data_IF_358314797589
#
_entry.id   IF_358314797589
#
_cell.length_a   1.000
_cell.length_b   1.000
_cell.length_c   1.000
_cell.angle_alpha   90.00
_cell.angle_beta   90.00
_cell.angle_gamma   90.00
#
_symmetry.space_group_name_H-M   'P 1'
#
loop_
_entity.id
_entity.type
_entity.pdbx_description
1 polymer ?
#
# COMPACT_ATOMS: atom_id res chain seq x y z
N UNK A 1 -48.55 22.92 9.01
CA UNK A 1 -49.60 23.65 8.71
C UNK A 1 -48.08 24.89 8.05
N UNK A 2 -48.67 25.48 7.04
CA UNK A 2 -47.83 26.62 6.50
C UNK A 2 -46.61 25.95 5.95
N UNK A 3 -46.15 26.22 4.27
CA UNK A 3 -46.67 27.45 3.26
C UNK A 3 -45.75 27.10 2.20
N UNK A 4 -46.61 26.39 0.93
CA UNK A 4 -45.89 26.57 -0.43
C UNK A 4 -45.69 27.70 -0.71
N UNK A 5 -44.43 28.45 -1.56
CA UNK A 5 -44.29 29.26 -2.04
C UNK A 5 -43.85 28.52 -3.64
N UNK A 6 -44.86 28.98 -4.17
CA UNK A 6 -44.73 29.05 -5.91
C UNK A 6 -44.63 30.32 -6.60
N UNK A 7 -43.38 30.42 -7.35
CA UNK A 7 -43.32 31.36 -8.06
C UNK A 7 -43.18 30.54 -9.43
N UNK A 8 -44.01 31.72 -10.31
CA UNK A 8 -44.18 31.43 -11.57
C UNK A 8 -43.37 32.70 -12.24
N UNK A 9 -42.66 32.27 -13.11
CA UNK A 9 -41.54 33.41 -13.68
C UNK A 9 -41.94 32.92 -15.16
N UNK A 10 -42.22 34.22 -16.22
CA UNK A 10 -42.45 34.55 -17.40
C UNK A 10 -41.89 34.06 -18.32
N UNK A 11 -42.41 32.87 -19.12
CA UNK A 11 -41.99 32.49 -20.40
C UNK A 11 -41.47 33.72 -21.50
N UNK A 12 -41.00 34.04 -22.16
CA UNK A 12 -40.67 35.29 -23.43
C UNK A 12 -39.98 34.15 -24.46
N UNK A 13 -41.30 34.51 -25.48
CA UNK A 13 -41.00 33.88 -26.43
C UNK A 13 -40.16 34.91 -27.47
N UNK A 14 -38.98 34.92 -28.19
CA UNK A 14 -38.09 35.11 -28.88
C UNK A 14 -37.38 34.21 -30.28
N UNK A 15 -38.49 34.21 -31.11
CA UNK A 15 -37.62 33.58 -32.39
C UNK A 15 -36.55 34.40 -32.84
N UNK A 16 -35.46 33.03 -32.85
CA UNK A 16 -34.64 33.50 -33.74
C UNK A 16 -34.79 32.73 -34.94
N UNK A 17 -34.41 33.52 -36.02
CA UNK A 17 -33.95 32.80 -37.42
C UNK A 17 -32.85 31.67 -37.73
N UNK A 18 -32.76 30.78 -37.52
CA UNK A 18 -32.28 29.97 -37.95
C UNK A 18 -31.38 29.78 -39.20
N UNK A 19 -30.01 30.48 -39.05
CA UNK A 19 -29.23 30.20 -39.79
C UNK A 19 -28.58 28.98 -39.77
N UNK A 20 -28.94 28.12 -40.44
CA UNK A 20 -27.92 26.94 -40.53
C UNK A 20 -26.73 26.73 -40.63
N UNK A 21 -26.02 26.95 -40.16
CA UNK A 21 -24.18 26.86 -40.11
C UNK A 21 -24.02 25.75 -40.10
N UNK A 22 -23.75 24.64 -41.75
CA UNK A 22 -23.10 23.73 -41.89
C UNK A 22 -21.30 23.96 -41.06
N UNK A 23 -21.51 23.75 -39.50
CA UNK A 23 -20.65 23.36 -39.03
C UNK A 23 -20.11 22.03 -39.66
N UNK A 24 -18.73 22.16 -40.48
CA UNK A 24 -18.13 20.74 -41.01
C UNK A 24 -17.13 20.59 -39.49
N UNK A 25 -18.08 19.33 -38.57
CA UNK A 25 -16.99 18.74 -37.94
C UNK A 25 -15.72 18.48 -38.29
N UNK A 26 -14.76 19.19 -37.98
CA UNK A 26 -13.44 18.63 -37.98
C UNK A 26 -13.59 16.95 -37.62
N UNK A 27 -13.58 15.98 -38.21
CA UNK A 27 -12.98 14.49 -37.57
C UNK A 27 -11.84 14.65 -36.63
N UNK A 28 -12.51 14.83 -35.16
CA UNK A 28 -11.25 14.92 -34.28
C UNK A 28 -10.30 13.90 -34.32
N UNK A 29 -9.03 13.97 -34.77
CA UNK A 29 -8.14 12.60 -34.58
C UNK A 29 -8.10 12.14 -33.26
N UNK A 30 -8.84 10.76 -33.48
CA UNK A 30 -8.80 9.57 -31.92
C UNK A 30 -7.58 9.96 -31.20
N UNK A 31 -7.37 10.76 -29.95
CA UNK A 31 -6.29 11.11 -29.00
C UNK A 31 -5.79 9.36 -29.03
N UNK A 32 -4.42 9.15 -29.09
CA UNK A 32 -3.76 7.64 -29.07
C UNK A 32 -3.43 7.77 -27.40
N UNK A 33 -3.29 6.57 -27.05
CA UNK A 33 -2.29 6.79 -25.33
C UNK A 33 -1.72 7.29 -25.38
N UNK A 34 -0.45 7.32 -26.33
CA UNK A 34 1.10 7.98 -26.34
C UNK A 34 0.09 9.53 -26.08
N UNK A 35 -0.59 10.52 -26.63
CA UNK A 35 -0.87 11.77 -26.92
C UNK A 35 -1.56 11.75 -25.01
N UNK A 36 -1.78 11.11 -24.38
CA UNK A 36 -2.81 10.76 -23.25
C UNK A 36 -1.56 10.74 -22.19
N UNK A 37 -0.61 9.82 -22.06
CA UNK A 37 0.36 9.51 -21.63
C UNK A 37 1.15 10.90 -21.34
N UNK A 38 1.48 11.73 -22.64
CA UNK A 38 2.50 12.83 -22.71
C UNK A 38 1.56 13.99 -21.99
N UNK A 39 0.19 14.14 -22.40
CA UNK A 39 -0.56 15.33 -21.55
C UNK A 39 -0.90 14.84 -20.39
N UNK A 40 -0.58 13.58 -19.55
CA UNK A 40 -0.59 13.47 -18.36
C UNK A 40 1.04 13.67 -17.33
N UNK A 41 1.66 13.56 -18.22
CA UNK A 41 3.30 13.87 -17.95
C UNK A 41 2.73 15.77 -17.57
N UNK A 42 2.40 16.19 -18.84
CA UNK A 42 2.35 17.76 -18.46
C UNK A 42 1.69 18.45 -17.78
N UNK A 43 0.50 17.37 -17.25
CA UNK A 43 -0.22 17.97 -15.99
C UNK A 43 0.81 17.80 -14.37
N UNK A 44 1.76 16.57 -14.39
CA UNK A 44 2.59 16.68 -13.41
C UNK A 44 3.59 17.43 -13.28
N UNK A 45 4.02 18.39 -14.37
CA UNK A 45 5.01 19.26 -14.53
C UNK A 45 4.55 20.44 -13.93
N UNK A 46 2.56 20.83 -14.09
CA UNK A 46 1.94 21.34 -13.27
C UNK A 46 1.64 21.18 -12.05
N UNK A 47 2.28 19.88 -11.52
CA UNK A 47 1.78 19.56 -9.97
C UNK A 47 0.86 19.19 -9.96
N UNK A 48 -0.26 19.01 -11.06
CA UNK A 48 -1.81 18.15 -10.96
C UNK A 48 -1.64 17.19 -10.76
N UNK A 49 -1.32 15.89 -10.16
CA UNK A 49 -0.88 14.77 -10.15
C UNK A 49 -2.38 14.07 -10.37
N UNK A 50 -3.40 14.64 -9.79
CA UNK A 50 -5.07 13.77 -9.60
C UNK A 50 -5.63 14.24 -10.56
N UNK A 51 -5.24 15.25 -11.57
CA UNK A 51 -6.03 14.99 -13.04
C UNK A 51 -5.29 14.64 -14.10
N UNK A 52 -4.01 14.23 -14.07
CA UNK A 52 -2.52 13.06 -14.53
C UNK A 52 -3.40 11.87 -14.08
N UNK A 53 -3.36 11.24 -12.78
CA UNK A 53 -3.63 9.76 -12.29
C UNK A 53 -5.16 9.66 -13.25
N UNK A 54 -6.33 10.41 -13.02
CA UNK A 54 -7.72 10.29 -13.41
C UNK A 54 -7.58 9.95 -14.83
N UNK A 55 -6.89 10.88 -16.05
CA UNK A 55 -6.79 10.83 -16.97
C UNK A 55 -5.84 9.89 -17.44
N UNK A 56 -5.03 8.61 -17.10
CA UNK A 56 -4.35 7.77 -17.49
C UNK A 56 -5.09 6.77 -16.78
N UNK A 57 -6.18 6.66 -15.94
CA UNK A 57 -7.65 5.71 -15.58
C UNK A 57 -8.00 5.53 -15.96
N UNK A 58 -8.37 6.42 -17.12
CA UNK A 58 -9.51 6.91 -17.59
C UNK A 58 -9.25 6.16 -19.42
N UNK A 59 -8.11 6.48 -19.65
CA UNK A 59 -7.13 5.52 -20.74
C UNK A 59 -7.28 4.00 -20.49
N UNK A 60 -6.72 3.50 -19.36
CA UNK A 60 -6.80 2.37 -18.90
C UNK A 60 -7.99 1.36 -19.03
N UNK A 61 -9.36 2.21 -18.58
CA UNK A 61 -10.50 1.79 -18.90
C UNK A 61 -11.07 0.82 -19.86
N UNK A 62 -10.34 1.98 -21.19
CA UNK A 62 -10.64 2.26 -22.25
C UNK A 62 -9.70 1.21 -23.64
N UNK A 63 -8.32 1.13 -23.13
CA UNK A 63 -7.76 -0.05 -23.31
C UNK A 63 -7.61 -1.17 -23.17
N UNK A 64 -7.32 -1.89 -24.32
CA UNK A 64 -7.30 -3.55 -24.29
C UNK A 64 -6.01 -4.56 -25.02
N UNK A 65 -5.20 -3.39 -25.69
CA UNK A 65 -4.16 -3.82 -26.15
C UNK A 65 -2.53 -3.86 -24.81
N UNK A 66 -2.20 -5.41 -25.07
CA UNK A 66 -1.61 -4.83 -23.48
C UNK A 66 0.01 -4.52 -23.01
N UNK A 67 0.35 -4.12 -24.45
CA UNK A 67 1.63 -3.35 -24.34
C UNK A 67 1.28 -1.53 -24.30
N UNK A 68 0.03 -1.43 -24.51
CA UNK A 68 -0.50 -0.06 -23.99
C UNK A 68 -0.77 -0.03 -22.81
N UNK A 69 -1.62 -0.89 -22.15
CA UNK A 69 -1.83 -1.26 -21.12
C UNK A 69 -0.74 -1.32 -20.20
N UNK A 70 0.38 -1.67 -20.31
CA UNK A 70 1.70 -1.96 -19.74
C UNK A 70 2.46 -0.31 -19.15
N UNK A 71 2.34 0.37 -21.17
CA UNK A 71 2.83 1.80 -20.78
C UNK A 71 2.15 2.65 -19.96
N UNK A 72 0.49 2.54 -19.93
CA UNK A 72 -0.49 3.64 -19.25
C UNK A 72 -0.15 3.24 -17.91
N UNK A 73 0.16 2.05 -17.33
CA UNK A 73 0.34 1.30 -15.87
C UNK A 73 1.72 2.41 -15.82
N UNK A 74 2.94 2.11 -16.35
CA UNK A 74 4.00 2.53 -15.96
C UNK A 74 3.66 3.97 -15.76
N UNK A 75 3.22 4.78 -16.86
CA UNK A 75 3.14 6.31 -16.46
C UNK A 75 2.24 6.56 -15.21
N UNK A 76 1.36 5.94 -14.80
CA UNK A 76 0.47 6.10 -13.53
C UNK A 76 1.45 5.62 -12.16
N UNK A 77 2.19 4.71 -12.28
CA UNK A 77 3.43 4.41 -11.44
C UNK A 77 4.16 5.42 -11.10
N UNK A 78 4.91 6.06 -12.32
CA UNK A 78 5.96 7.24 -12.32
C UNK A 78 5.28 8.49 -11.75
N UNK A 79 3.92 9.04 -12.14
CA UNK A 79 3.53 10.45 -11.68
C UNK A 79 2.40 9.97 -10.48
N UNK A 80 2.28 8.82 -9.99
CA UNK A 80 1.91 8.67 -8.54
C UNK A 80 2.76 8.68 -7.28
N UNK A 81 4.20 8.23 -7.72
CA UNK A 81 5.36 8.40 -6.54
C UNK A 81 6.65 9.26 -6.52
N UNK A 82 6.73 10.37 -7.80
CA UNK A 82 7.45 11.47 -8.29
C UNK A 82 7.28 12.57 -7.07
N UNK A 83 8.15 13.11 -6.98
CA UNK A 83 7.92 14.16 -5.87
C UNK A 83 7.69 15.30 -6.29
N UNK A 84 6.84 16.58 -6.00
CA UNK A 84 7.27 17.73 -7.02
C UNK A 84 7.41 18.94 -6.04
N UNK A 85 7.69 18.49 -4.88
CA UNK A 85 8.51 19.47 -3.81
C UNK A 85 9.82 18.58 -3.19
N UNK A 86 11.13 19.32 -3.45
CA UNK A 86 12.33 18.69 -2.28
C UNK A 86 12.41 18.72 -1.34
N UNK A 87 11.40 20.02 -0.74
CA UNK A 87 10.82 20.02 0.42
C UNK A 87 10.14 18.49 1.23
N UNK A 88 9.22 18.60 0.44
CA UNK A 88 8.47 17.15 0.90
C UNK A 88 9.20 15.39 0.56
N UNK A 89 10.35 15.53 -0.03
CA UNK A 89 11.05 14.50 -0.20
C UNK A 89 12.45 14.12 0.97
N UNK A 90 12.90 15.49 1.13
CA UNK A 90 13.75 15.31 2.28
C UNK A 90 12.76 14.85 3.87
N UNK A 91 11.77 15.45 3.67
CA UNK A 91 10.50 14.68 4.95
C UNK A 91 10.18 13.49 5.14
N UNK A 92 10.35 13.14 3.83
CA UNK A 92 10.03 11.74 3.21
C UNK A 92 11.17 10.78 3.70
N UNK A 93 12.17 11.48 3.34
CA UNK A 93 13.62 10.37 3.43
C UNK A 93 13.60 10.81 4.89
N UNK A 94 13.60 11.33 5.54
CA UNK A 94 14.01 11.61 7.27
C UNK A 94 13.07 10.80 7.86
N UNK A 95 11.74 10.87 7.54
CA UNK A 95 10.75 9.80 8.08
C UNK A 95 11.34 8.54 7.89
N UNK A 96 11.61 8.33 6.81
CA UNK A 96 11.72 6.69 6.36
C UNK A 96 13.37 6.57 7.57
N UNK A 97 14.28 7.08 7.62
CA UNK A 97 14.98 6.85 8.20
C UNK A 97 15.15 6.61 9.69
N UNK A 98 14.12 7.27 10.32
CA UNK A 98 13.95 7.55 11.88
C UNK A 98 13.19 6.05 12.32
N UNK A 99 12.26 5.30 11.27
CA UNK A 99 11.68 4.73 11.23
C UNK A 99 11.95 3.60 12.27
N UNK A 100 13.26 3.02 12.28
CA UNK A 100 13.79 1.64 13.01
C UNK A 100 13.73 2.07 14.80
N UNK A 101 14.27 3.11 15.05
CA UNK A 101 14.64 4.02 16.37
C UNK A 101 13.51 4.75 17.11
N UNK A 102 13.03 5.46 16.29
CA UNK A 102 12.53 7.07 16.26
C UNK A 102 11.18 6.98 15.91
N UNK A 103 9.83 5.94 15.96
CA UNK A 103 8.91 5.86 15.58
C UNK A 103 7.89 7.00 15.65
N UNK A 104 8.24 7.94 16.30
CA UNK A 104 7.34 8.92 16.93
C UNK A 104 7.81 9.92 15.92
N UNK A 105 8.46 10.28 15.80
CA UNK A 105 9.59 11.86 14.96
C UNK A 105 9.20 11.50 13.40
N UNK A 106 9.58 9.87 13.66
CA UNK A 106 9.15 9.61 12.04
C UNK A 106 7.77 9.61 11.50
N UNK A 107 7.04 9.59 12.28
CA UNK A 107 5.47 9.66 12.00
C UNK A 107 5.30 11.15 11.60
N UNK A 108 5.99 11.78 12.33
CA UNK A 108 5.93 13.49 12.35
C UNK A 108 6.63 13.76 10.96
N UNK A 109 7.29 13.44 10.74
CA UNK A 109 8.02 14.02 9.48
C UNK A 109 7.30 13.67 8.38
N UNK A 110 6.23 12.42 8.33
CA UNK A 110 5.86 11.82 7.20
C UNK A 110 4.22 12.85 7.02
N UNK A 111 3.74 13.06 8.38
CA UNK A 111 3.06 13.82 8.49
C UNK A 111 2.97 15.16 7.87
N UNK A 112 4.07 15.79 8.14
CA UNK A 112 4.45 16.97 7.07
C UNK A 112 4.60 16.65 5.81
N UNK A 113 5.35 15.63 5.75
CA UNK A 113 5.48 15.54 3.84
C UNK A 113 3.72 15.92 3.55
N UNK A 114 2.95 14.65 3.85
CA UNK A 114 1.96 14.55 3.32
C UNK A 114 0.68 15.48 3.76
N UNK A 115 1.32 16.34 4.66
CA UNK A 115 0.23 17.82 3.73
C UNK A 115 1.27 18.49 3.03
N UNK A 116 2.28 18.48 2.63
CA UNK A 116 2.57 19.29 1.00
C UNK A 116 2.18 18.29 -0.09
N UNK A 117 2.77 16.92 -0.01
CA UNK A 117 1.47 16.23 -1.28
C UNK A 117 1.33 15.23 -0.62
N UNK A 118 -0.44 15.52 -0.51
CA UNK A 118 -1.15 14.47 0.46
C UNK A 118 -1.79 13.40 -0.91
N UNK A 119 -1.10 13.36 -2.25
CA UNK A 119 -1.67 12.23 -3.26
C UNK A 119 -0.41 11.79 -3.56
N UNK A 120 0.89 11.69 -2.61
CA UNK A 120 1.91 11.11 -3.28
C UNK A 120 1.84 9.95 -2.33
N UNK A 121 1.90 8.62 -3.10
CA UNK A 121 1.51 7.66 -2.93
C UNK A 121 2.92 6.72 -2.24
N UNK A 122 4.36 7.23 -2.39
CA UNK A 122 5.56 6.99 -1.87
C UNK A 122 4.90 8.03 -0.29
N UNK A 123 4.74 8.57 0.02
CA UNK A 123 4.69 9.27 1.27
C UNK A 123 3.13 8.52 1.88
N UNK A 124 1.94 8.14 1.70
CA UNK A 124 0.73 7.54 1.97
C UNK A 124 1.31 6.24 2.23
N UNK A 125 2.15 5.25 1.87
CA UNK A 125 2.53 4.04 1.72
C UNK A 125 3.16 3.87 3.40
N UNK A 126 4.61 4.92 3.51
CA UNK A 126 5.55 4.96 4.50
C UNK A 126 4.40 5.15 5.79
N UNK A 127 3.77 6.36 5.69
CA UNK A 127 2.92 6.89 6.62
C UNK A 127 1.96 5.63 7.30
N UNK A 128 1.47 4.76 6.41
CA UNK A 128 0.49 3.82 6.73
C UNK A 128 1.32 2.21 7.37
N UNK A 129 2.74 2.15 6.96
CA UNK A 129 3.06 1.29 7.52
C UNK A 129 4.22 1.62 8.95
N UNK A 130 4.14 2.89 9.38
CA UNK A 130 4.46 3.59 10.50
C UNK A 130 3.16 3.92 11.33
N UNK A 131 1.97 4.11 11.01
CA UNK A 131 0.35 3.60 11.76
C UNK A 131 0.66 2.88 11.91
N UNK A 132 0.55 1.29 11.45
CA UNK A 132 0.39 -0.06 11.76
C UNK A 132 1.63 -0.29 12.92
N UNK A 133 2.87 0.32 12.52
CA UNK A 133 3.96 0.06 13.36
C UNK A 133 3.44 0.82 14.97
N UNK A 134 2.84 1.42 14.99
CA UNK A 134 2.17 2.30 16.19
C UNK A 134 1.24 1.61 16.72
N UNK A 135 0.13 0.54 15.86
CA UNK A 135 -0.54 -0.30 15.57
C UNK A 135 -1.93 0.70 15.93
N UNK A 136 -2.07 1.38 14.85
CA UNK A 136 -3.25 2.80 14.45
C UNK A 136 -3.37 2.48 12.83
N UNK A 137 -4.17 0.70 13.38
CA UNK A 137 -4.04 0.26 11.79
C UNK A 137 -5.30 0.53 11.30
N UNK A 138 -6.26 1.37 11.58
CA UNK A 138 -7.50 1.76 11.00
C UNK A 138 -7.12 3.11 10.56
N UNK A 139 -6.30 4.08 10.63
CA UNK A 139 -6.32 5.16 10.23
C UNK A 139 -5.05 4.72 8.84
N UNK A 140 -4.01 4.11 9.12
CA UNK A 140 -3.36 3.18 8.55
C UNK A 140 -4.04 2.74 6.85
N UNK A 141 -5.27 1.96 7.35
CA UNK A 141 -6.08 1.71 6.04
C UNK A 141 -7.22 2.84 5.09
N UNK A 142 -7.49 3.82 6.27
CA UNK A 142 -8.04 4.43 5.00
C UNK A 142 -6.97 5.54 4.70
N UNK A 143 -5.61 5.36 4.79
CA UNK A 143 -4.71 6.76 4.69
C UNK A 143 -4.54 5.96 2.49
N UNK A 144 -4.35 4.74 2.63
CA UNK A 144 -4.11 3.72 1.28
C UNK A 144 -5.13 3.37 0.78
N UNK A 145 -6.72 3.00 1.50
CA UNK A 145 -7.46 3.19 0.86
C UNK A 145 -7.99 4.47 -0.35
N UNK A 146 -7.99 5.54 0.30
CA UNK A 146 -7.71 6.68 -0.24
C UNK A 146 -7.01 6.69 -1.93
N UNK A 147 -6.22 6.56 -1.90
CA UNK A 147 -5.23 6.25 -3.38
C UNK A 147 -5.80 5.36 -3.71
N UNK A 148 -6.00 4.76 -3.36
CA UNK A 148 -6.81 2.86 -4.11
C UNK A 148 -7.43 2.98 -5.04
N UNK A 149 -8.87 4.16 -4.31
CA UNK A 149 -9.53 4.46 -5.07
C UNK A 149 -9.34 5.63 -6.68
N UNK A 150 -8.66 5.76 -6.56
CA UNK A 150 -7.81 6.45 -7.69
C UNK A 150 -7.06 5.56 -8.81
N UNK A 151 -6.31 4.62 -8.31
CA UNK A 151 -5.23 3.59 -8.90
C UNK A 151 -5.62 2.36 -8.04
N UNK A 152 -6.38 1.78 -8.85
CA UNK A 152 -6.63 0.23 -7.86
C UNK A 152 -5.68 -1.15 -8.40
N UNK A 153 -4.44 -0.83 -9.21
CA UNK A 153 -3.70 -1.89 -9.43
C UNK A 153 -1.81 -1.98 -8.61
N UNK A 154 -2.31 -0.43 -8.14
CA UNK A 154 -0.56 -0.76 -7.62
C UNK A 154 -0.62 -1.51 -6.52
N UNK A 155 0.34 -1.88 -6.80
CA UNK A 155 0.59 -3.17 -5.48
C UNK A 155 0.98 -2.96 -4.31
N UNK A 156 2.02 -1.64 -4.36
CA UNK A 156 2.55 -1.41 -3.17
C UNK A 156 1.52 -0.77 -2.25
N UNK A 157 0.88 -0.17 -2.74
CA UNK A 157 -0.49 0.01 -1.64
C UNK A 157 -1.92 -1.02 -1.68
N UNK A 158 -2.01 -1.78 -2.65
CA UNK A 158 -2.32 -3.23 -2.06
C UNK A 158 -1.75 -3.88 -1.14
N UNK A 159 -0.57 -4.28 -1.07
CA UNK A 159 0.41 -4.58 0.52
C UNK A 159 0.30 -4.03 1.39
N UNK A 160 0.34 -2.72 1.30
CA UNK A 160 -0.01 -2.11 2.52
C UNK A 160 -1.46 -1.80 3.35
N UNK A 161 -2.51 -1.90 2.53
CA UNK A 161 -3.73 -2.06 2.22
C UNK A 161 -4.19 -3.92 3.12
N UNK A 162 -3.64 -4.72 2.63
CA UNK A 162 -3.58 -5.87 3.65
C UNK A 162 -3.07 -6.05 4.76
N UNK A 163 -1.65 -5.03 4.65
CA UNK A 163 -1.19 -5.30 6.27
C UNK A 163 -1.95 -4.58 7.15
N UNK A 164 -2.38 -3.55 6.82
CA UNK A 164 -3.58 -2.81 7.68
C UNK A 164 -5.07 -3.78 8.27
N UNK A 165 -5.03 -4.43 7.28
CA UNK A 165 -6.36 -5.36 7.36
C UNK A 165 -5.98 -6.38 8.83
N UNK A 166 -4.82 -7.21 8.31
CA UNK A 166 -4.16 -8.05 8.81
C UNK A 166 -4.25 -7.78 10.52
N UNK A 167 -3.63 -6.26 10.54
CA UNK A 167 -3.19 -5.88 11.99
C UNK A 167 -4.79 -5.67 12.79
N UNK A 168 -5.85 -5.25 12.00
CA UNK A 168 -7.32 -5.52 12.44
C UNK A 168 -7.80 -7.20 12.98
N UNK A 169 -7.32 -7.93 12.35
CA UNK A 169 -7.68 -9.19 12.01
C UNK A 169 -8.79 -9.52 10.76
N UNK A 170 -9.07 -8.55 10.31
CA UNK A 170 -10.09 -8.25 9.28
C UNK A 170 -9.49 -9.37 7.78
N UNK A 171 -9.63 -10.66 8.12
CA UNK A 171 -9.49 -11.46 7.46
C UNK A 171 -9.99 -11.62 6.13
N UNK A 172 -11.45 -11.43 5.89
CA UNK A 172 -12.41 -11.22 5.32
C UNK A 172 -11.82 -10.30 4.12
N UNK A 173 -12.18 -9.12 4.81
CA UNK A 173 -11.61 -8.03 3.63
C UNK A 173 -9.89 -8.13 2.97
N UNK A 174 -8.74 -8.32 4.23
CA UNK A 174 -7.76 -9.18 3.35
C UNK A 174 -7.58 -10.11 2.37
N UNK A 175 -8.78 -11.03 2.44
CA UNK A 175 -8.65 -12.35 1.26
C UNK A 175 -9.30 -11.52 0.08
N UNK A 176 -10.30 -10.56 -0.07
CA UNK A 176 -10.44 -10.07 -1.42
C UNK A 176 -9.38 -8.97 -1.83
N UNK A 177 -8.70 -8.68 -1.23
CA UNK A 177 -7.51 -7.58 -1.26
C UNK A 177 -6.41 -8.74 -2.31
N UNK A 178 -6.06 -9.69 -1.48
CA UNK A 178 -5.04 -10.80 -2.12
C UNK A 178 -5.71 -11.32 -3.40
N UNK A 179 -6.75 -11.92 -3.36
CA UNK A 179 -7.74 -12.58 -4.46
C UNK A 179 -7.86 -11.05 -5.86
N UNK A 180 -7.43 -10.39 -5.61
CA UNK A 180 -7.66 -9.02 -6.19
C UNK A 180 -6.16 -9.06 -7.72
N UNK A 181 -5.11 -9.63 -6.96
CA UNK A 181 -4.18 -9.37 -8.08
C UNK A 181 -3.29 -11.01 -8.02
N UNK A 182 -2.16 -10.69 -8.87
CA UNK A 182 -1.49 -12.02 -9.48
C UNK A 182 -0.40 -12.74 -8.09
N UNK A 183 -0.75 -12.60 -6.44
CA UNK A 183 0.00 -12.21 -5.52
C UNK A 183 1.51 -13.47 -5.76
N UNK A 184 1.93 -14.63 -6.79
CA UNK A 184 2.58 -15.31 -7.08
C UNK A 184 3.47 -14.78 -7.75
N UNK A 185 3.19 -13.41 -8.58
CA UNK A 185 4.21 -13.12 -9.48
C UNK A 185 5.14 -11.73 -9.04
N UNK A 186 4.06 -11.49 -7.88
CA UNK A 186 4.73 -10.29 -6.88
C UNK A 186 6.56 -10.64 -6.77
N UNK A 187 7.20 -8.96 -6.39
CA UNK A 187 8.02 -9.25 -6.29
C UNK A 187 7.95 -8.94 -4.85
N UNK A 188 6.76 -8.71 -4.05
CA UNK A 188 6.51 -8.64 -3.12
C UNK A 188 6.11 -10.19 -2.26
N UNK A 189 6.14 -10.85 -3.16
CA UNK A 189 5.81 -12.13 -2.79
C UNK A 189 5.36 -12.62 -0.96
N UNK A 190 7.08 -12.63 -0.56
CA UNK A 190 7.40 -13.12 1.02
C UNK A 190 6.90 -12.36 2.15
N UNK A 191 6.24 -10.86 1.39
CA UNK A 191 5.54 -10.04 2.45
C UNK A 191 4.14 -10.61 2.36
N UNK A 192 4.00 -11.06 1.25
CA UNK A 192 2.31 -11.64 1.32
C UNK A 192 2.31 -12.86 1.90
N UNK A 193 3.11 -13.49 1.71
CA UNK A 193 3.35 -14.89 2.32
C UNK A 193 3.46 -15.04 4.19
N UNK A 194 3.92 -14.02 3.99
CA UNK A 194 4.36 -13.67 6.17
C UNK A 194 2.22 -13.52 6.54
N UNK A 195 1.85 -12.73 5.69
CA UNK A 195 0.64 -12.28 6.01
C UNK A 195 0.04 -13.60 6.27
N UNK A 196 -0.07 -14.37 4.77
CA UNK A 196 -0.85 -15.99 5.05
C UNK A 196 -0.62 -16.61 6.35
N UNK A 197 0.83 -16.64 6.51
CA UNK A 197 1.35 -18.15 7.77
C UNK A 197 0.14 -16.93 8.96
N UNK A 198 0.06 -15.84 9.03
CA UNK A 198 -0.28 -15.44 10.44
C UNK A 198 -1.98 -15.45 10.30
N UNK A 199 -2.77 -15.18 9.05
CA UNK A 199 -3.88 -15.76 8.85
C UNK A 199 -4.05 -16.99 8.84
N UNK A 200 -3.84 -18.10 8.49
CA UNK A 200 -3.63 -19.44 8.60
C UNK A 200 -3.47 -20.02 10.02
N UNK A 201 -2.53 -19.18 10.78
CA UNK A 201 -2.34 -19.64 12.11
C UNK A 201 -3.89 -19.01 13.05
N UNK A 202 -4.27 -17.57 12.97
CA UNK A 202 -5.45 -17.02 13.34
C UNK A 202 -6.67 -17.76 13.30
N UNK A 203 -6.61 -18.71 12.12
CA UNK A 203 -7.91 -19.55 11.60
C UNK A 203 -7.51 -21.11 11.93
N UNK A 204 -6.91 -21.20 12.94
CA UNK A 204 -6.10 -23.08 13.11
C UNK A 204 -5.91 -23.67 12.05
N UNK A 205 -5.48 -23.15 11.08
CA UNK A 205 -5.50 -24.45 9.44
C UNK A 205 -4.11 -24.49 9.27
N UNK A 206 -3.37 -25.02 10.84
CA UNK A 206 -1.82 -25.34 10.69
C UNK A 206 -1.24 -26.01 9.72
N UNK A 207 -1.71 -26.67 8.92
CA UNK A 207 -1.52 -27.66 7.44
C UNK A 207 -0.78 -26.54 6.60
N UNK A 208 -2.14 -25.52 6.40
CA UNK A 208 -1.37 -24.29 5.41
C UNK A 208 -0.64 -23.54 6.28
N UNK A 209 -0.45 -22.93 7.55
CA UNK A 209 0.33 -22.10 7.93
C UNK A 209 1.67 -22.65 7.50
N UNK A 210 2.28 -24.29 7.57
CA UNK A 210 3.01 -24.63 7.65
C UNK A 210 3.52 -24.71 6.43
N UNK A 211 2.87 -24.93 5.13
CA UNK A 211 3.28 -24.96 3.77
C UNK A 211 3.81 -23.35 3.47
N UNK A 212 2.88 -22.50 3.68
CA UNK A 212 2.95 -21.11 4.02
C UNK A 212 4.37 -20.72 4.23
N UNK A 213 4.57 -21.07 5.23
CA UNK A 213 5.76 -20.56 6.20
C UNK A 213 7.18 -21.12 5.45
N UNK A 214 6.43 -22.67 4.88
CA UNK A 214 8.18 -23.52 4.18
C UNK A 214 8.61 -22.48 2.98
N UNK A 215 7.15 -21.94 2.13
CA UNK A 215 7.55 -20.96 1.15
C UNK A 215 8.02 -20.00 1.28
N UNK A 216 7.66 -19.00 2.32
CA UNK A 216 8.20 -18.22 3.24
C UNK A 216 9.87 -18.09 3.16
N UNK A 217 10.25 -19.01 3.71
CA UNK A 217 11.55 -19.71 3.89
C UNK A 217 12.75 -19.95 2.14
N UNK A 218 11.90 -20.51 2.10
CA UNK A 218 12.13 -20.54 0.56
C UNK A 218 12.15 -19.57 -0.42
N UNK A 219 11.73 -18.56 0.10
CA UNK A 219 11.59 -17.36 -1.09
C UNK A 219 12.55 -16.30 -0.94
N UNK A 220 12.58 -16.38 0.97
CA UNK A 220 13.71 -15.91 1.35
C UNK A 220 14.15 -16.20 2.74
N UNK A 221 15.36 -17.04 2.97
CA UNK A 221 16.16 -17.70 4.15
C UNK A 221 17.03 -16.60 5.09
N UNK A 222 17.25 -15.32 4.63
CA UNK A 222 17.33 -14.35 5.00
C UNK A 222 16.50 -13.28 5.68
N UNK A 223 15.42 -13.24 5.48
CA UNK A 223 14.33 -12.16 5.86
C UNK A 223 13.93 -12.86 7.40
N UNK A 224 13.92 -12.21 8.42
CA UNK A 224 13.99 -11.99 9.91
C UNK A 224 13.06 -12.55 10.55
N UNK A 225 11.37 -12.13 9.56
CA UNK A 225 10.31 -12.79 10.15
C UNK A 225 9.98 -13.67 9.86
N UNK A 226 10.37 -14.47 8.83
CA UNK A 226 10.15 -16.04 8.58
C UNK A 226 10.91 -16.84 9.44
N UNK A 227 11.82 -16.09 10.65
CA UNK A 227 12.31 -16.85 12.03
C UNK A 227 11.17 -16.81 13.13
N UNK A 228 10.68 -15.34 13.17
CA UNK A 228 9.70 -15.19 14.10
C UNK A 228 8.67 -15.91 13.79
N UNK A 229 8.07 -15.77 12.65
CA UNK A 229 6.62 -17.10 12.27
C UNK A 229 6.98 -18.23 12.32
N UNK A 230 8.13 -18.88 12.75
CA UNK A 230 8.86 -20.65 12.42
C UNK A 230 8.63 -20.30 14.22
N UNK A 231 9.46 -19.49 14.93
CA UNK A 231 9.09 -19.78 16.28
C UNK A 231 7.56 -19.91 16.87
N UNK A 232 6.80 -18.73 16.22
CA UNK A 232 5.59 -18.42 16.95
C UNK A 232 4.65 -19.95 16.00
N UNK A 233 4.75 -20.42 15.25
CA UNK A 233 4.06 -21.57 14.31
C UNK A 233 4.33 -22.95 15.68
N UNK A 234 5.60 -23.21 16.02
CA UNK A 234 6.13 -23.86 17.25
C UNK A 234 5.08 -23.87 18.26
N UNK A 235 5.44 -22.52 19.13
CA UNK A 235 4.63 -22.02 20.21
C UNK A 235 3.17 -22.38 19.93
N UNK A 236 2.35 -22.28 18.74
CA UNK A 236 1.11 -22.33 18.54
C UNK A 236 0.92 -24.16 18.93
N UNK A 237 1.58 -24.85 17.90
CA UNK A 237 2.07 -26.37 18.08
C UNK A 237 2.32 -27.05 19.61
N UNK A 238 2.27 -25.93 20.65
CA UNK A 238 2.95 -26.45 22.21
C UNK A 238 4.15 -26.97 21.78
N UNK A 239 5.17 -26.76 20.68
CA UNK A 239 6.47 -27.24 20.59
C UNK A 239 7.36 -25.63 20.94
N UNK A 240 8.36 -26.34 21.71
CA UNK A 240 9.19 -25.39 22.06
C UNK A 240 10.53 -25.70 20.69
N UNK A 241 11.06 -24.10 20.30
CA UNK A 241 11.76 -23.57 19.72
C UNK A 241 12.30 -22.64 19.54
N UNK A 242 12.97 -22.99 20.84
CA UNK A 242 13.95 -21.80 21.19
C UNK A 242 15.17 -21.29 20.28
N UNK A 243 15.57 -22.08 19.31
CA UNK A 243 16.56 -22.12 18.28
C UNK A 243 16.06 -20.80 17.19
N UNK A 244 15.04 -21.09 16.42
CA UNK A 244 14.24 -20.31 15.89
C UNK A 244 14.36 -18.26 16.61
N UNK A 245 14.03 -18.72 17.96
CA UNK A 245 13.67 -17.32 18.61
C UNK A 245 15.20 -16.96 18.78
N UNK A 246 16.02 -17.71 19.10
CA UNK A 246 17.54 -17.38 19.01
C UNK A 246 17.78 -16.82 17.79
N UNK A 247 17.49 -17.16 16.72
CA UNK A 247 18.16 -16.41 15.17
C UNK A 247 17.26 -15.55 15.38
N UNK A 248 15.84 -15.31 15.29
CA UNK A 248 15.00 -13.92 15.22
C UNK A 248 16.29 -12.83 16.12
N UNK A 249 16.19 -12.94 17.26
CA UNK A 249 16.49 -11.82 18.08
C UNK A 249 18.25 -11.54 17.65
N UNK A 250 18.95 -12.68 17.27
CA UNK A 250 20.32 -12.18 16.64
C UNK A 250 20.30 -11.44 15.59
N UNK A 251 19.55 -11.64 14.73
CA UNK A 251 19.35 -11.30 13.35
C UNK A 251 19.12 -9.91 13.21
N UNK A 252 17.90 -9.43 14.19
CA UNK A 252 17.44 -8.14 14.54
C UNK A 252 18.20 -7.36 14.98
N UNK A 253 19.18 -8.06 16.22
CA UNK A 253 19.59 -7.37 16.63
C UNK A 253 21.05 -6.63 16.03
N UNK A 254 21.28 -7.45 15.09
CA UNK A 254 22.60 -7.19 14.31
C UNK A 254 22.25 -6.87 12.79
N UNK A 255 20.76 -6.37 12.39
CA UNK A 255 20.23 -6.15 11.24
C UNK A 255 21.04 -4.81 10.82
N UNK A 256 22.01 -4.98 9.46
CA UNK A 256 22.52 -4.06 8.97
C UNK A 256 21.95 -2.77 8.19
N UNK A 257 22.10 -1.43 8.01
CA UNK A 257 21.25 -0.90 7.34
C UNK A 257 20.55 -1.09 6.21
N UNK A 258 21.51 -1.49 5.22
CA UNK A 258 21.18 -2.41 3.88
C UNK A 258 20.29 -3.32 3.76
N UNK A 259 19.73 -3.96 4.84
CA UNK A 259 19.54 -5.61 5.29
C UNK A 259 17.92 -4.88 5.54
N UNK A 260 18.08 -3.63 6.71
CA UNK A 260 16.97 -3.20 7.11
C UNK A 260 16.34 -2.51 5.83
N UNK A 261 16.94 -1.57 5.31
CA UNK A 261 16.33 -1.36 3.99
C UNK A 261 15.63 -1.80 2.99
N UNK A 262 16.22 -3.18 3.08
CA UNK A 262 15.67 -4.35 1.58
C UNK A 262 14.18 -4.69 2.67
N UNK A 263 14.02 -5.01 3.42
CA UNK A 263 12.89 -5.73 4.42
C UNK A 263 11.54 -4.64 4.81
N UNK A 264 12.78 -3.37 4.75
CA UNK A 264 11.55 -2.12 4.99
C UNK A 264 10.00 -2.38 4.83
N UNK A 265 9.62 -3.04 3.91
CA UNK A 265 7.95 -2.97 3.31
C UNK A 265 7.53 -3.88 4.29
N UNK A 266 7.74 -4.50 5.42
CA UNK A 266 7.36 -5.10 6.45
C UNK A 266 7.11 -3.96 7.75
N UNK A 267 5.98 -3.48 8.00
CA UNK A 267 5.96 -2.39 9.14
C UNK A 267 6.16 -3.18 10.53
N UNK A 268 6.40 -4.87 10.71
CA UNK A 268 6.61 -5.44 11.68
C UNK A 268 7.97 -5.86 12.07
N UNK A 269 9.08 -5.58 10.97
CA UNK A 269 10.36 -5.58 10.85
C UNK A 269 11.33 -5.34 11.95
N UNK A 270 11.30 -6.39 13.11
CA UNK A 270 12.08 -6.68 13.97
C UNK A 270 11.60 -6.11 15.44
N UNK A 271 10.18 -5.58 15.36
CA UNK A 271 9.63 -4.84 16.50
C UNK A 271 9.49 -6.16 17.67
N UNK A 272 9.28 -7.20 17.46
CA UNK A 272 9.17 -8.26 18.12
C UNK A 272 10.12 -8.53 18.84
N UNK A 273 11.52 -8.35 19.32
CA UNK A 273 12.62 -8.73 19.65
C UNK A 273 12.24 -8.98 21.45
N UNK A 274 11.11 -7.87 21.98
CA UNK A 274 10.90 -7.62 23.30
C UNK A 274 9.71 -8.87 23.73
N UNK A 275 8.79 -9.12 22.53
CA UNK A 275 8.00 -10.15 23.06
C UNK A 275 9.03 -11.59 22.99
N UNK A 276 9.66 -11.75 21.48
CA UNK A 276 10.84 -13.03 21.53
C UNK A 276 11.49 -13.31 22.81
N UNK A 277 12.08 -12.37 23.86
CA UNK A 277 12.86 -12.42 24.49
C UNK A 277 12.43 -12.64 25.79
N UNK A 278 11.08 -12.13 26.65
CA UNK A 278 10.60 -12.16 27.55
C UNK A 278 10.01 -14.18 27.50
N UNK A 279 9.49 -14.31 26.26
CA UNK A 279 8.76 -15.38 26.49
C UNK A 279 10.35 -17.07 26.82
N UNK A 280 11.06 -16.42 25.94
CA UNK A 280 12.30 -17.50 25.96
C UNK A 280 13.22 -17.50 27.70
N UNK A 281 12.97 -16.17 28.27
CA UNK A 281 13.57 -15.83 29.75
C UNK A 281 12.63 -17.19 30.23
N UNK A 282 11.03 -16.70 30.29
CA UNK A 282 9.93 -17.65 31.17
C UNK A 282 10.36 -19.11 30.82
N UNK A 283 10.58 -19.43 29.48
CA UNK A 283 10.95 -21.08 29.31
C UNK A 283 12.04 -21.45 30.04
N UNK A 284 12.81 -20.41 30.23
CA UNK A 284 13.90 -21.38 31.04
C UNK A 284 14.34 -21.29 32.55
N UNK A 285 12.52 -20.88 32.96
CA UNK A 285 12.53 -20.62 34.58
C UNK A 285 11.70 -21.66 35.21
N UNK A 286 10.87 -22.52 34.47
CA UNK A 286 10.38 -23.45 35.03
C UNK A 286 10.88 -25.13 34.46
N UNK A 287 11.20 -25.52 36.08
CA UNK A 287 12.20 -27.44 36.00
C UNK A 287 10.99 -28.12 35.50
N UNK A 288 11.51 -28.71 34.51
CA UNK A 288 10.51 -30.18 34.12
C UNK A 288 10.29 -31.14 35.01
#
# INVERSE_FOLDING_TARGET
MRLRMIRAVLATALSFSSVVVLAQSKMSRSETYKDIIEKAYNLSLQKDRQQALNILMSALQKESRPAAVAEIKKAVDEIAHIFFSDKAQQLYESGVSLRKNELPQSYDKLIEASRIEPDNFAIAEELARVMIARNDCKNAQETVQKQLNTVKHDEDLKLTLAQSLACQDKWAEYQKVFESFPVKKSPNMKYWLALEVEKNMSSKSMTKAQENLASLKKADEKYPEAFYWSWRFDMAQKRSNLEEAQKYVMTCKNISANQYRQYMIDPMLCRRIIEVEAEMKGANGRPE
#
